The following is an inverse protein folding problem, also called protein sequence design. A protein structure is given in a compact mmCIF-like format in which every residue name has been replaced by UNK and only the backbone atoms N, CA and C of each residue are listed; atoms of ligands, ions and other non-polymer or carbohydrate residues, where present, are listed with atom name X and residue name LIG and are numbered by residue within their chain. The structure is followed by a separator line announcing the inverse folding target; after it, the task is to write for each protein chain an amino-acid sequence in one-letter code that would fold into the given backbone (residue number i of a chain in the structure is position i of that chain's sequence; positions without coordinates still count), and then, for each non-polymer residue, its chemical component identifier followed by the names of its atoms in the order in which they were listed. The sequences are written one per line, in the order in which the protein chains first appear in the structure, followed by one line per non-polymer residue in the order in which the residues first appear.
data_IF_455441488175
#
_entry.id   IF_455441488175
#
_cell.length_a   1.000
_cell.length_b   1.000
_cell.length_c   1.000
_cell.angle_alpha   90.00
_cell.angle_beta   90.00
_cell.angle_gamma   90.00
#
_symmetry.space_group_name_H-M   'P 1'
#
loop_
_entity.id
_entity.type
_entity.pdbx_description
1 polymer ?
#
# COMPACT_ATOMS: atom_id res chain seq x y z
N UNK A 1 -8.58 8.35 17.05
CA UNK A 1 -7.75 7.52 15.62
C UNK A 1 -6.72 7.73 15.59
N UNK A 2 -5.21 6.82 15.29
CA UNK A 2 -4.15 6.48 15.06
C UNK A 2 -3.76 7.45 13.75
N UNK A 3 -3.08 8.20 13.60
CA UNK A 3 -2.44 9.26 12.55
C UNK A 3 -1.39 9.24 11.76
N UNK A 4 -1.35 8.99 10.40
CA UNK A 4 -0.08 8.55 9.86
C UNK A 4 1.26 9.74 10.31
N UNK A 5 0.90 10.87 10.71
CA UNK A 5 1.63 11.85 10.62
C UNK A 5 2.49 11.91 12.07
N UNK A 6 1.81 11.19 13.11
CA UNK A 6 2.28 10.86 14.53
C UNK A 6 2.72 9.39 14.57
N UNK A 7 2.88 8.36 13.39
CA UNK A 7 3.04 7.03 13.36
C UNK A 7 4.93 7.93 12.53
N UNK A 8 4.50 8.87 11.53
CA UNK A 8 6.00 8.96 10.77
C UNK A 8 6.91 9.80 12.00
N UNK A 9 6.43 10.54 12.59
CA UNK A 9 6.87 11.04 13.49
C UNK A 9 7.89 9.89 14.34
N UNK A 10 7.12 9.10 14.86
CA UNK A 10 7.66 7.89 15.86
C UNK A 10 8.55 7.01 14.99
N UNK A 11 8.34 6.97 13.70
CA UNK A 11 9.01 6.20 13.06
C UNK A 11 10.73 6.76 12.92
N UNK A 12 10.55 8.20 12.20
CA UNK A 12 11.47 8.99 12.29
C UNK A 12 12.66 8.96 13.76
N UNK A 13 12.45 8.86 14.78
CA UNK A 13 12.21 9.14 15.95
C UNK A 13 13.40 7.60 16.09
N UNK A 14 12.70 6.56 15.94
CA UNK A 14 13.18 5.48 15.89
C UNK A 14 14.30 5.44 14.98
N UNK A 15 14.40 5.67 13.80
CA UNK A 15 15.45 5.51 13.10
C UNK A 15 16.77 6.46 13.08
N UNK A 16 16.59 7.62 13.66
CA UNK A 16 17.14 9.11 14.14
C UNK A 16 18.57 8.20 14.78
N UNK A 17 18.35 6.89 15.03
CA UNK A 17 19.92 6.73 15.85
C UNK A 17 20.80 5.34 14.57
N UNK A 18 20.21 5.88 13.58
CA UNK A 18 20.90 5.04 12.19
C UNK A 18 21.03 6.37 11.29
N UNK A 19 20.43 7.63 11.43
CA UNK A 19 20.97 8.48 10.67
C UNK A 19 19.86 8.33 9.58
N UNK A 20 18.44 7.88 9.51
CA UNK A 20 17.39 7.77 8.85
C UNK A 20 16.48 8.27 9.15
N UNK A 21 15.63 8.31 7.76
CA UNK A 21 14.45 9.05 8.40
C UNK A 21 13.70 7.54 7.65
N UNK A 22 12.19 7.79 7.47
CA UNK A 22 11.07 6.69 6.61
C UNK A 22 11.35 7.00 5.24
N UNK A 23 11.94 7.94 4.68
CA UNK A 23 11.97 8.23 3.14
C UNK A 23 13.18 6.69 2.96
N UNK A 24 13.89 6.47 3.87
CA UNK A 24 14.66 6.22 3.45
C UNK A 24 14.53 4.80 3.38
N UNK A 25 13.32 4.26 4.00
CA UNK A 25 12.88 3.11 4.02
C UNK A 25 11.92 2.86 2.12
N UNK A 26 11.81 3.37 1.80
CA UNK A 26 10.76 3.41 0.07
C UNK A 26 11.63 2.33 -0.54
N UNK A 27 10.91 1.75 -0.78
CA UNK A 27 11.68 0.70 -2.17
C UNK A 27 11.55 0.61 -3.19
N UNK A 28 12.81 0.86 -4.14
CA UNK A 28 12.83 0.90 -5.02
C UNK A 28 12.60 -0.30 -6.07
N UNK A 29 11.87 -0.35 -6.48
CA UNK A 29 12.17 -1.94 -7.55
C UNK A 29 12.21 -1.61 -8.84
N UNK A 30 12.27 -2.52 -9.80
CA UNK A 30 13.40 -2.92 -10.95
C UNK A 30 12.00 -2.34 -11.88
N UNK A 31 10.88 -2.57 -11.53
CA UNK A 31 10.13 -1.70 -12.23
C UNK A 31 9.61 -0.20 -12.47
N UNK A 32 10.39 0.57 -11.80
CA UNK A 32 10.51 1.69 -11.15
C UNK A 32 9.32 2.43 -10.11
N UNK A 33 8.61 1.60 -9.64
CA UNK A 33 7.36 1.74 -8.76
C UNK A 33 7.96 1.68 -7.06
N UNK A 34 8.17 3.33 -6.29
CA UNK A 34 8.16 3.52 -5.17
C UNK A 34 7.50 3.05 -4.25
N UNK A 35 7.64 1.48 -3.58
CA UNK A 35 6.93 0.71 -2.43
C UNK A 35 7.59 2.14 -1.11
N UNK A 36 5.92 2.29 -0.65
CA UNK A 36 5.64 2.55 0.78
C UNK A 36 6.32 1.74 1.59
N UNK A 37 6.87 2.30 2.70
CA UNK A 37 7.19 1.40 4.39
C UNK A 37 5.39 1.35 4.98
N UNK A 38 4.63 2.46 4.74
CA UNK A 38 3.36 1.98 5.23
C UNK A 38 1.73 2.17 4.22
N UNK A 39 1.16 1.43 3.91
CA UNK A 39 -0.05 1.22 3.00
C UNK A 39 -1.43 1.68 4.58
N UNK A 40 -2.25 2.75 4.46
CA UNK A 40 -3.61 2.75 5.19
C UNK A 40 -4.73 2.67 3.62
N UNK A 41 -5.77 2.65 4.70
CA UNK A 41 -6.81 2.77 3.60
C UNK A 41 -7.40 4.13 2.93
N UNK A 42 -6.65 5.22 3.21
CA UNK A 42 -6.46 6.57 2.66
C UNK A 42 -5.84 6.38 0.98
N UNK A 43 -5.18 4.91 0.73
CA UNK A 43 -4.43 4.62 -0.06
C UNK A 43 -5.11 3.83 -1.24
N UNK A 44 -6.02 3.37 -0.48
CA UNK A 44 -7.53 2.58 -1.16
C UNK A 44 -8.05 3.94 -1.99
N UNK A 45 -8.06 5.53 -1.75
CA UNK A 45 -8.82 6.35 -2.30
C UNK A 45 -8.71 6.91 -3.72
N UNK A 46 -10.03 7.05 -4.35
CA UNK A 46 -9.55 6.90 -6.16
C UNK A 46 -9.23 5.33 -6.48
N UNK A 47 -9.06 4.21 -6.05
CA UNK A 47 -8.79 2.97 -6.73
C UNK A 47 -10.29 2.46 -7.35
N UNK A 48 -10.23 2.50 -8.32
CA UNK A 48 -11.83 2.26 -9.06
C UNK A 48 -12.16 0.94 -9.29
N UNK A 49 -11.38 -0.01 -9.19
CA UNK A 49 -11.66 -1.62 -8.68
C UNK A 49 -11.70 -2.28 -7.68
N UNK A 50 -12.15 -1.85 -6.32
CA UNK A 50 -12.22 -1.83 -5.03
C UNK A 50 -13.33 -2.62 -4.48
N UNK A 51 -14.45 -2.59 -5.42
CA UNK A 51 -15.60 -2.75 -5.37
C UNK A 51 -16.17 -3.82 -6.29
N UNK A 52 -15.19 -4.75 -7.13
CA UNK A 52 -15.50 -5.56 -7.85
C UNK A 52 -15.86 -6.80 -7.72
N UNK A 53 -16.31 -7.81 -7.99
CA UNK A 53 -16.73 -8.99 -8.08
C UNK A 53 -15.51 -9.87 -9.32
N UNK A 54 -15.44 -11.45 -9.05
CA UNK A 54 -15.18 -12.39 -9.33
C UNK A 54 -15.95 -12.81 -10.40
N UNK A 55 -15.62 -13.07 -11.76
CA UNK A 55 -16.24 -13.83 -12.48
C UNK A 55 -17.10 -12.25 -13.77
N UNK A 56 -17.20 -11.00 -13.11
CA UNK A 56 -17.47 -9.62 -13.89
C UNK A 56 -16.45 -8.87 -14.28
N UNK A 57 -17.07 -7.93 -15.50
CA UNK A 57 -15.83 -6.97 -15.84
C UNK A 57 -15.80 -6.31 -14.83
N UNK A 58 -14.26 -5.23 -14.61
CA UNK A 58 -13.09 -5.78 -15.73
C UNK A 58 -12.27 -7.40 -15.06
N UNK A 59 -12.47 -8.21 -14.59
CA UNK A 59 -12.09 -8.95 -14.00
C UNK A 59 -10.70 -9.24 -12.94
N UNK A 60 -10.60 -8.02 -12.49
CA UNK A 60 -9.43 -7.96 -11.61
C UNK A 60 -9.66 -9.13 -10.70
N UNK A 61 -10.34 -9.60 -9.88
CA UNK A 61 -10.54 -10.73 -9.55
C UNK A 61 -10.86 -12.11 -9.42
N UNK A 62 -10.13 -12.28 -11.12
CA UNK A 62 -10.59 -13.27 -11.54
C UNK A 62 -11.93 -13.82 -13.09
N UNK A 63 -11.56 -14.43 -13.56
CA UNK A 63 -12.28 -14.70 -14.74
C UNK A 63 -13.70 -15.20 -14.64
N UNK A 64 -13.66 -16.45 -13.48
CA UNK A 64 -14.81 -17.27 -13.02
C UNK A 64 -15.66 -16.69 -11.45
N UNK A 65 -16.57 -17.05 -11.72
CA UNK A 65 -17.18 -16.48 -10.57
C UNK A 65 -16.87 -17.62 -9.15
N UNK A 66 -16.30 -18.70 -9.48
CA UNK A 66 -16.17 -19.65 -8.51
C UNK A 66 -14.20 -19.96 -8.18
N UNK A 67 -13.79 -19.24 -9.14
CA UNK A 67 -12.32 -19.40 -9.68
C UNK A 67 -11.70 -20.79 -9.50
N UNK A 68 -11.34 -21.48 -8.09
CA UNK A 68 -10.83 -22.91 -8.44
C UNK A 68 -11.60 -23.62 -8.04
N UNK A 69 -13.01 -23.88 -7.45
CA UNK A 69 -14.40 -24.84 -7.53
C UNK A 69 -14.64 -25.41 -8.44
#
# INVERSE_FOLDING_TARGET
MSNVQEWQQLANKELSRREKTVDSLVHQTAEGIAIKPLYTEADLDNLEVTGTLPGLPPYVRGPRATMYT
#
